data_IF_591049602404
#
_entry.id   IF_591049602404
#
_cell.length_a   1.000
_cell.length_b   1.000
_cell.length_c   1.000
_cell.angle_alpha   90.00
_cell.angle_beta   90.00
_cell.angle_gamma   90.00
#
_symmetry.space_group_name_H-M   'P 1'
#
loop_
_entity.id
_entity.type
_entity.pdbx_description
1 polymer ?
#
# COMPACT_ATOMS: atom_id res chain seq x y z
N UNK A 1 11.35 -13.30 -27.43
CA UNK A 1 9.86 -12.34 -25.87
C UNK A 1 11.00 -11.52 -25.56
N UNK A 2 10.28 -10.15 -25.58
CA UNK A 2 11.04 -8.99 -25.24
C UNK A 2 9.89 -8.82 -23.71
N UNK A 3 10.62 -8.19 -22.71
CA UNK A 3 10.06 -8.37 -21.60
C UNK A 3 9.60 -6.45 -21.49
N UNK A 4 8.72 -5.92 -21.41
CA UNK A 4 8.26 -4.72 -21.25
C UNK A 4 9.87 -3.62 -20.35
N UNK A 5 9.78 -2.53 -20.59
CA UNK A 5 10.96 -1.66 -19.68
C UNK A 5 9.58 -1.50 -18.19
N UNK A 6 11.02 -1.74 -17.26
CA UNK A 6 10.21 -1.34 -15.76
C UNK A 6 10.20 0.28 -15.67
N UNK A 7 9.13 0.48 -15.27
CA UNK A 7 8.99 1.82 -14.60
C UNK A 7 8.94 2.40 -13.39
N UNK A 8 8.93 3.35 -13.10
CA UNK A 8 9.51 4.23 -11.62
C UNK A 8 7.81 3.96 -10.77
N UNK A 9 6.95 3.88 -11.76
CA UNK A 9 5.58 3.63 -11.17
C UNK A 9 5.89 2.49 -10.28
N UNK A 10 6.47 1.04 -10.97
CA UNK A 10 6.24 0.06 -10.16
C UNK A 10 7.59 -0.06 -9.03
N UNK A 11 8.47 0.75 -8.74
CA UNK A 11 9.25 1.13 -7.59
C UNK A 11 8.62 1.23 -6.67
N UNK A 12 7.67 2.37 -7.23
CA UNK A 12 6.96 3.44 -6.04
C UNK A 12 5.65 2.35 -4.97
N UNK A 13 5.28 1.35 -6.59
CA UNK A 13 4.44 1.03 -5.80
C UNK A 13 4.68 -0.13 -4.50
N UNK A 14 5.75 -0.86 -5.26
CA UNK A 14 6.19 -2.04 -3.71
C UNK A 14 7.07 -1.61 -2.86
N UNK A 15 6.99 0.04 -2.55
CA UNK A 15 7.31 0.78 -1.72
C UNK A 15 9.18 0.50 -1.66
N UNK A 16 9.81 0.45 -2.63
CA UNK A 16 11.25 0.20 -3.13
C UNK A 16 11.96 2.01 -2.98
N UNK A 17 12.78 1.96 -2.02
CA UNK A 17 13.72 3.24 -2.24
C UNK A 17 13.67 4.00 -3.22
N UNK A 18 13.52 5.18 -3.98
CA UNK A 18 14.01 5.24 -4.88
C UNK A 18 15.38 6.21 -4.92
N UNK A 19 15.91 5.49 -3.97
CA UNK A 19 17.60 5.84 -4.47
C UNK A 19 18.21 4.86 -5.66
N UNK A 20 18.33 5.62 -7.07
CA UNK A 20 18.77 4.53 -7.78
C UNK A 20 19.83 3.66 -7.79
N UNK A 21 20.89 3.60 -6.77
CA UNK A 21 21.65 2.69 -6.27
C UNK A 21 21.01 1.20 -5.98
N UNK A 22 20.00 1.60 -5.28
CA UNK A 22 18.68 0.27 -4.53
C UNK A 22 17.85 -0.22 -5.69
N UNK A 23 18.01 0.47 -6.76
CA UNK A 23 16.46 -0.27 -7.70
C UNK A 23 17.41 -0.17 -8.98
N UNK A 24 18.34 -0.09 -9.29
CA UNK A 24 19.05 -0.40 -10.45
C UNK A 24 19.90 -1.90 -10.36
N UNK A 25 19.62 -2.38 -11.58
CA UNK A 25 19.88 -3.91 -11.57
C UNK A 25 21.67 -3.42 -12.58
N UNK A 26 23.15 -3.85 -11.92
CA UNK A 26 24.50 -4.13 -12.47
C UNK A 26 24.21 -3.84 -14.21
N UNK A 27 23.13 -3.88 -14.98
CA UNK A 27 22.94 -3.64 -16.12
C UNK A 27 22.87 -2.25 -16.42
N UNK A 28 22.42 -1.60 -15.35
CA UNK A 28 22.51 -0.15 -15.73
C UNK A 28 20.62 0.61 -15.75
N UNK A 29 19.83 -0.56 -15.96
CA UNK A 29 18.49 -0.71 -15.97
C UNK A 29 18.04 -1.18 -14.51
N UNK A 30 16.52 -0.28 -14.06
CA UNK A 30 15.49 -0.76 -13.26
C UNK A 30 15.71 -2.16 -13.03
N UNK A 31 15.89 -3.24 -11.78
CA UNK A 31 15.62 -4.51 -11.62
C UNK A 31 13.99 -5.19 -12.29
N UNK A 32 14.81 -5.89 -13.03
CA UNK A 32 13.38 -6.69 -13.74
C UNK A 32 12.50 -7.50 -12.32
N UNK A 33 12.86 -7.73 -11.10
CA UNK A 33 12.28 -8.31 -10.18
C UNK A 33 10.84 -7.34 -10.04
N UNK A 34 10.96 -6.34 -10.48
CA UNK A 34 9.72 -5.11 -10.09
C UNK A 34 9.02 -5.11 -11.19
N UNK A 35 8.85 -5.85 -12.14
CA UNK A 35 8.68 -6.18 -13.06
C UNK A 35 7.87 -7.14 -13.37
N UNK A 36 8.16 -8.45 -12.54
CA UNK A 36 7.74 -9.93 -12.09
C UNK A 36 6.64 -9.62 -10.72
N UNK A 37 7.29 -8.80 -9.92
CA UNK A 37 6.26 -8.87 -8.47
C UNK A 37 5.28 -7.94 -8.90
N UNK A 38 4.86 -7.31 -9.86
CA UNK A 38 4.25 -5.80 -10.34
C UNK A 38 2.60 -6.59 -10.55
N UNK A 39 2.48 -7.55 -10.93
CA UNK A 39 1.26 -8.46 -11.82
C UNK A 39 0.46 -8.72 -10.10
N UNK A 40 1.38 -9.85 -9.40
CA UNK A 40 0.70 -9.62 -7.87
C UNK A 40 0.66 -8.74 -7.50
N UNK A 41 1.05 -7.74 -7.16
CA UNK A 41 1.19 -6.65 -6.20
C UNK A 41 -0.29 -5.45 -6.98
N UNK A 42 -0.17 -5.54 -8.06
CA UNK A 42 -1.74 -5.14 -8.25
C UNK A 42 -2.38 -5.91 -7.94
N UNK A 43 -2.73 -7.27 -8.16
CA UNK A 43 -4.07 -7.96 -7.72
C UNK A 43 -4.30 -7.91 -6.22
N UNK A 44 -3.46 -8.21 -5.24
CA UNK A 44 -3.75 -8.04 -3.96
C UNK A 44 -3.57 -6.55 -3.73
N UNK A 45 -3.55 -5.60 -4.57
CA UNK A 45 -4.06 -4.12 -3.72
C UNK A 45 -5.08 -3.75 -4.16
N UNK A 46 -5.39 -4.43 -5.23
CA UNK A 46 -6.92 -3.96 -5.42
C UNK A 46 -8.33 -4.67 -4.41
N UNK A 47 -7.46 -6.02 -4.15
CA UNK A 47 -8.21 -6.61 -3.51
C UNK A 47 -8.58 -6.15 -1.56
N UNK A 48 -7.72 -5.60 -1.50
CA UNK A 48 -7.51 -5.01 0.02
C UNK A 48 -7.99 -3.78 0.15
N UNK A 49 -8.61 -3.64 1.57
CA UNK A 49 -9.11 -2.41 1.66
C UNK A 49 -8.15 -1.15 1.97
N UNK A 50 -8.17 0.27 1.54
CA UNK A 50 -7.61 1.70 1.22
C UNK A 50 -7.29 1.76 2.72
N UNK A 51 -5.79 1.99 2.70
CA UNK A 51 -5.52 2.96 4.24
C UNK A 51 -6.61 4.03 4.19
N UNK A 52 -6.72 3.67 5.37
CA UNK A 52 -7.97 5.32 6.16
C UNK A 52 -9.36 4.57 6.37
N UNK A 53 -9.42 3.36 5.53
CA UNK A 53 -10.28 2.51 5.54
C UNK A 53 -11.04 1.85 7.21
N UNK A 54 -12.27 2.19 7.36
CA UNK A 54 -13.01 1.46 8.87
C UNK A 54 -13.04 0.26 8.13
N UNK A 55 -12.92 -0.49 8.91
CA UNK A 55 -12.98 -2.23 8.85
C UNK A 55 -13.90 -2.72 10.21
N UNK A 56 -14.22 -3.80 10.04
CA UNK A 56 -15.01 -5.22 10.88
C UNK A 56 -14.32 -6.28 10.92
N UNK A 57 -13.48 -6.03 11.86
CA UNK A 57 -12.53 -7.47 11.83
C UNK A 57 -13.55 -8.27 13.40
N UNK A 58 -12.98 -9.78 13.15
CA UNK A 58 -13.36 -10.95 14.76
C UNK A 58 -13.19 -10.44 15.92
N UNK A 59 -12.53 -9.03 15.88
CA UNK A 59 -12.39 -8.53 17.08
C UNK A 59 -12.51 -7.22 17.56
N UNK A 60 -13.39 -7.15 16.65
CA UNK A 60 -14.09 -5.30 16.91
C UNK A 60 -13.67 -4.62 15.79
N UNK A 61 -14.35 -3.53 15.40
CA UNK A 61 -13.73 -2.57 14.58
C UNK A 61 -12.45 -1.73 14.95
N UNK A 62 -11.90 -1.19 13.45
CA UNK A 62 -10.71 -0.45 13.10
C UNK A 62 -10.33 0.09 12.52
N UNK A 63 -9.72 0.91 11.79
CA UNK A 63 -8.83 1.73 11.45
C UNK A 63 -7.82 1.20 10.59
N UNK A 64 -7.62 1.11 9.13
CA UNK A 64 -6.62 0.90 8.48
C UNK A 64 -5.49 1.83 8.42
N UNK A 65 -4.11 1.93 8.96
CA UNK A 65 -3.33 2.36 9.19
C UNK A 65 -2.05 2.33 8.10
N UNK A 66 -2.23 1.29 7.86
CA UNK A 66 -1.03 0.96 6.79
C UNK A 66 -1.41 -1.23 6.25
N UNK A 67 -0.66 -0.79 4.84
CA UNK A 67 -0.95 -2.15 4.09
C UNK A 67 0.25 -3.05 3.81
N UNK A 68 0.50 -4.01 3.85
CA UNK A 68 1.55 -4.99 3.25
C UNK A 68 1.05 -6.12 2.34
N UNK A 69 0.98 -5.29 1.13
CA UNK A 69 0.42 -6.39 0.24
C UNK A 69 0.85 -7.75 -0.73
N UNK A 70 2.06 -7.76 -0.25
CA UNK A 70 2.38 -9.33 -0.72
C UNK A 70 2.44 -10.34 0.76
N UNK A 71 2.34 -9.74 1.69
CA UNK A 71 1.79 -10.55 2.86
C UNK A 71 0.45 -10.84 2.61
N UNK A 72 -0.29 -9.51 2.51
CA UNK A 72 -1.66 -9.25 2.61
C UNK A 72 -2.00 -9.27 3.98
N UNK A 73 -1.26 -8.94 4.80
CA UNK A 73 -2.09 -7.71 5.99
C UNK A 73 -1.69 -6.92 5.66
N UNK A 74 -2.83 -6.17 6.90
CA UNK A 74 -3.31 -5.01 7.40
C UNK A 74 -2.80 -4.53 9.20
N UNK A 75 -2.54 -3.03 8.82
CA UNK A 75 -1.86 -2.95 10.26
C UNK A 75 -3.67 -1.40 10.67
N UNK A 76 -3.74 -2.38 11.96
CA UNK A 76 -5.35 -1.38 11.91
C UNK A 76 -5.20 -1.50 13.47
N UNK A 77 -5.35 0.12 13.48
CA UNK A 77 -6.06 0.36 14.85
C UNK A 77 -7.09 0.48 15.19
N UNK A 78 -7.15 -0.76 16.34
CA UNK A 78 -8.73 -0.81 16.82
C UNK A 78 -9.41 0.13 17.90
N UNK A 79 -10.35 0.37 18.16
CA UNK A 79 -11.20 1.33 18.48
C UNK A 79 -10.35 1.35 20.35
N UNK A 80 -9.87 0.17 20.62
CA UNK A 80 -8.94 0.71 22.06
C UNK A 80 -7.71 0.84 22.16
N UNK A 81 -7.77 1.90 20.92
CA UNK A 81 -5.95 2.77 20.42
C UNK A 81 -4.95 1.53 20.24
N UNK A 82 -5.21 0.15 20.00
CA UNK A 82 -4.10 -0.55 20.06
C UNK A 82 -4.25 -1.22 18.47
N UNK A 83 -2.55 -1.06 17.86
CA UNK A 83 -2.49 -1.28 16.83
C UNK A 83 -2.46 -2.93 16.52
N UNK A 84 -2.66 -3.64 15.89
CA UNK A 84 -2.71 -5.17 15.64
C UNK A 84 -2.46 -5.07 14.07
N UNK A 85 -1.43 -6.51 13.69
CA UNK A 85 -1.41 -6.98 12.40
C UNK A 85 -2.43 -7.63 12.26
N UNK A 86 -3.70 -7.53 11.08
CA UNK A 86 -4.25 -8.67 10.68
C UNK A 86 -4.47 -8.87 9.34
N UNK A 87 -4.91 -10.47 9.08
CA UNK A 87 -4.81 -10.75 7.59
C UNK A 87 -5.87 -10.32 7.02
N UNK A 88 -5.72 -10.11 5.60
CA UNK A 88 -7.13 -9.41 4.63
C UNK A 88 -8.17 -10.79 4.68
N UNK A 89 -7.78 -11.78 5.10
CA UNK A 89 -9.19 -13.05 5.55
C UNK A 89 -10.24 -12.83 6.28
N UNK A 90 -8.97 -12.24 7.46
CA UNK A 90 -9.87 -11.83 8.94
C UNK A 90 -10.97 -10.39 8.82
N UNK A 91 -10.84 -9.85 8.34
CA UNK A 91 -11.94 -8.20 7.48
C UNK A 91 -13.72 -8.94 6.99
N UNK A 92 -14.50 -8.59 8.06
CA UNK A 92 -15.81 -9.27 7.76
C UNK A 92 -16.38 -7.87 6.70
N UNK A 93 -16.05 -7.11 7.17
CA UNK A 93 -16.73 -5.91 6.21
C UNK A 93 -15.76 -4.54 6.47
N UNK A 94 -15.80 -4.32 4.86
CA UNK A 94 -15.61 -2.48 4.45
C UNK A 94 -16.24 -1.71 4.95
N UNK A 95 -16.27 -0.87 5.58
CA UNK A 95 -17.44 0.42 6.09
C UNK A 95 -16.85 1.08 4.83
N UNK A 96 -17.57 1.81 3.60
CA UNK A 96 -17.52 2.83 2.60
C UNK A 96 -17.84 3.68 3.54
N UNK A 97 -17.23 4.41 3.89
CA UNK A 97 -16.93 5.91 4.44
C UNK A 97 -17.19 7.14 3.12
N UNK A 98 -18.15 7.45 2.63
CA UNK A 98 -18.40 7.98 1.46
C UNK A 98 -17.31 9.47 1.83
N UNK A 99 -16.62 9.54 0.59
CA UNK A 99 -15.60 10.72 0.65
C UNK A 99 -16.32 12.16 0.90
N UNK A 100 -15.66 12.59 2.50
CA UNK A 100 -15.71 13.88 2.36
C UNK A 100 -14.54 14.27 1.67
N UNK A 101 -14.30 15.07 1.19
CA UNK A 101 -13.92 15.90 -0.22
C UNK A 101 -13.07 17.07 1.16
N UNK A 102 -12.02 16.60 2.57
CA UNK A 102 -11.48 18.03 2.64
C UNK A 102 -9.96 17.45 2.18
N UNK A 103 -9.61 18.65 1.43
CA UNK A 103 -8.88 19.41 0.91
C UNK A 103 -8.01 20.55 2.12
N UNK A 104 -7.19 19.51 2.76
CA UNK A 104 -6.36 20.41 3.62
C UNK A 104 -5.03 21.14 2.82
N UNK A 105 -5.81 22.10 2.68
CA UNK A 105 -4.43 23.25 1.74
C UNK A 105 -3.83 23.99 2.83
N UNK A 106 -3.13 24.58 2.76
CA UNK A 106 -1.98 25.77 3.30
C UNK A 106 -0.83 25.40 4.56
N UNK A 107 0.02 25.22 4.34
CA UNK A 107 1.16 26.51 3.58
C UNK A 107 2.11 27.24 4.75
N UNK A 108 3.44 27.28 4.50
CA UNK A 108 4.39 28.42 4.60
C UNK A 108 5.78 28.41 3.92
N UNK A 109 5.77 28.93 3.10
CA UNK A 109 6.69 30.22 3.18
C UNK A 109 8.22 29.68 4.14
N UNK A 110 9.42 29.80 3.42
CA UNK A 110 10.31 30.74 2.60
C UNK A 110 11.35 30.24 2.04
N UNK A 111 12.74 30.45 1.40
CA UNK A 111 12.93 31.37 0.35
C UNK A 111 13.48 31.68 -0.65
#
# INVERSE_FOLDING_TARGET
>A
MKMPPVSMKMAKMQKATLDPNKISGRCGRLKCCLRYEYDVYEEHQRSLPRIGADIVTSNGRGRVLGQEVLSRQLLVQMEDNRRVMVHADDILSVMRREKTRERSAQVTEEE
#
